data_IF_447092040373
#
_entry.id   IF_447092040373
#
_cell.length_a   1.000
_cell.length_b   1.000
_cell.length_c   1.000
_cell.angle_alpha   90.00
_cell.angle_beta   90.00
_cell.angle_gamma   90.00
#
_symmetry.space_group_name_H-M   'P 1'
#
loop_
_entity.id
_entity.type
_entity.pdbx_description
1 polymer ?
#
# COMPACT_ATOMS: atom_id res chain seq x y z
N UNK A 1 -3.78 -11.99 -22.63
CA UNK A 1 -4.52 -12.08 -22.05
C UNK A 1 -3.71 -11.45 -20.67
N UNK A 2 -3.49 -10.69 -20.22
CA UNK A 2 -2.79 -9.70 -19.14
C UNK A 2 -3.45 -10.34 -17.83
N UNK A 3 -2.46 -11.45 -17.38
CA UNK A 3 -2.79 -11.12 -15.98
C UNK A 3 -2.39 -10.10 -14.96
N UNK A 4 -3.65 -9.35 -14.77
CA UNK A 4 -2.92 -8.34 -13.48
C UNK A 4 -2.77 -8.66 -11.98
N UNK A 5 -1.85 -9.28 -12.08
CA UNK A 5 -1.22 -10.24 -10.72
C UNK A 5 -0.15 -9.54 -10.16
N UNK A 6 -0.24 -8.25 -9.54
CA UNK A 6 0.72 -8.23 -8.44
C UNK A 6 0.62 -8.60 -7.23
N UNK A 7 0.80 -10.06 -7.12
CA UNK A 7 0.63 -10.53 -5.73
C UNK A 7 1.41 -9.41 -4.70
N UNK A 8 0.64 -9.33 -3.41
CA UNK A 8 1.35 -9.05 -2.10
C UNK A 8 2.10 -10.08 -1.79
N UNK A 9 3.46 -9.93 -1.41
CA UNK A 9 4.65 -10.67 -0.81
C UNK A 9 4.02 -11.19 0.14
N UNK A 10 4.27 -12.14 0.82
CA UNK A 10 3.58 -12.99 2.10
C UNK A 10 4.00 -11.60 3.28
N UNK A 11 5.43 -11.93 3.38
CA UNK A 11 5.96 -10.68 4.17
C UNK A 11 6.79 -9.68 3.71
N UNK A 12 7.18 -8.81 4.39
CA UNK A 12 7.87 -7.69 3.82
C UNK A 12 7.36 -6.44 4.06
N UNK A 13 8.50 -5.42 3.18
CA UNK A 13 8.29 -4.05 3.37
C UNK A 13 7.81 -3.67 1.55
N UNK A 14 6.50 -2.95 1.59
CA UNK A 14 5.70 -2.24 0.39
C UNK A 14 5.64 -0.92 0.47
N UNK A 15 5.75 -0.61 -0.69
CA UNK A 15 5.37 1.26 -1.03
C UNK A 15 4.47 0.96 -1.36
N UNK A 16 3.91 2.82 -1.11
CA UNK A 16 2.94 3.73 -1.54
C UNK A 16 2.53 3.41 -3.18
N UNK A 17 3.05 3.08 -3.90
CA UNK A 17 3.20 3.04 -5.21
C UNK A 17 2.68 1.79 -5.73
N UNK A 18 3.35 0.83 -4.79
CA UNK A 18 2.52 -0.82 -4.55
C UNK A 18 1.07 -0.63 -4.57
N UNK A 19 0.66 0.07 -3.10
CA UNK A 19 -0.18 -0.21 -2.30
C UNK A 19 -1.24 0.65 -3.19
N UNK A 20 -1.39 1.99 -3.37
CA UNK A 20 -2.58 2.52 -4.52
C UNK A 20 -1.60 2.70 -5.81
N UNK A 21 -1.35 1.95 -6.63
CA UNK A 21 -0.38 1.94 -7.54
C UNK A 21 -0.03 2.80 -8.50
N UNK A 22 0.65 2.65 -9.52
CA UNK A 22 1.51 3.71 -10.26
C UNK A 22 1.31 3.49 -11.73
N UNK A 23 0.21 3.97 -12.34
CA UNK A 23 -0.53 3.81 -14.19
C UNK A 23 0.47 4.49 -15.01
N UNK A 24 1.95 5.21 -14.24
CA UNK A 24 2.66 5.92 -15.05
C UNK A 24 4.35 5.55 -15.19
N UNK A 25 4.30 4.58 -14.12
CA UNK A 25 5.25 3.12 -14.25
C UNK A 25 5.31 2.37 -15.35
N UNK A 26 6.59 2.28 -15.54
CA UNK A 26 6.82 1.61 -17.06
C UNK A 26 8.01 0.01 -16.31
N UNK A 27 7.07 -1.07 -15.87
CA UNK A 27 5.52 -1.26 -16.24
C UNK A 27 4.35 -0.77 -15.49
N UNK A 28 3.33 -0.44 -15.82
CA UNK A 28 2.18 -0.18 -15.23
C UNK A 28 2.14 -0.55 -13.99
N UNK A 29 1.88 -0.34 -12.77
CA UNK A 29 1.72 -0.98 -11.18
C UNK A 29 0.43 -0.91 -10.97
N UNK A 30 -0.79 -2.02 -11.23
CA UNK A 30 -2.11 -1.35 -10.75
C UNK A 30 -2.14 -1.40 -9.04
N UNK A 31 -2.92 -0.69 -8.53
CA UNK A 31 -3.29 -0.70 -7.21
C UNK A 31 -3.68 -2.05 -6.32
N UNK A 32 -3.50 -2.19 -5.37
CA UNK A 32 -3.73 -3.54 -4.68
C UNK A 32 -5.22 -2.75 -3.87
N UNK A 33 -5.31 -1.31 -2.75
CA UNK A 33 -6.11 -1.05 -2.75
C UNK A 33 -6.72 0.08 -3.17
N UNK A 34 -8.24 0.19 -4.19
CA UNK A 34 -8.77 1.15 -4.71
C UNK A 34 -8.94 2.86 -3.88
N UNK A 35 -7.54 3.30 -3.27
CA UNK A 35 -7.72 4.57 -3.26
C UNK A 35 -6.41 5.11 -3.45
N UNK A 36 -6.83 6.37 -3.36
CA UNK A 36 -5.68 7.74 -3.68
C UNK A 36 -4.57 7.82 -2.94
N UNK A 37 -3.31 8.64 -3.35
CA UNK A 37 -1.85 8.37 -2.56
C UNK A 37 -2.22 9.47 -1.18
N UNK A 38 -2.90 9.87 -2.14
CA UNK A 38 -3.43 11.66 -1.25
C UNK A 38 -4.32 11.18 0.53
N UNK A 39 -5.39 10.05 -0.30
CA UNK A 39 -6.21 9.36 0.73
C UNK A 39 -5.56 8.60 1.89
N UNK A 40 -4.29 8.10 1.20
CA UNK A 40 -3.28 7.21 2.31
C UNK A 40 -2.77 8.17 2.97
N UNK A 41 -1.97 9.02 3.13
CA UNK A 41 -1.53 9.94 3.87
C UNK A 41 -2.21 10.54 4.65
N UNK A 42 -3.75 10.97 4.38
CA UNK A 42 -4.57 11.91 5.16
C UNK A 42 -4.69 10.61 6.25
N UNK A 43 -4.98 9.19 5.81
CA UNK A 43 -5.34 8.22 6.64
C UNK A 43 -4.37 7.73 7.74
N UNK A 44 -2.97 7.58 6.99
CA UNK A 44 -2.18 7.54 7.88
C UNK A 44 -1.66 9.11 9.07
N UNK A 45 -2.08 10.08 8.68
CA UNK A 45 -2.15 11.00 10.25
C UNK A 45 -3.10 11.21 10.66
N UNK A 46 -4.18 10.77 10.45
CA UNK A 46 -5.64 10.24 11.53
C UNK A 46 -5.40 9.13 12.09
N UNK A 47 -4.32 7.97 12.06
CA UNK A 47 -4.20 6.57 12.64
C UNK A 47 -5.09 5.87 12.44
N UNK A 48 -5.63 6.22 11.24
CA UNK A 48 -6.13 4.97 10.12
C UNK A 48 -5.73 3.74 9.60
N UNK A 49 -4.60 3.67 9.41
CA UNK A 49 -3.74 3.38 8.03
C UNK A 49 -2.54 3.13 9.30
N UNK A 50 -2.07 1.97 8.74
CA UNK A 50 -0.82 1.46 9.60
C UNK A 50 0.40 2.56 9.34
N UNK A 51 1.43 2.56 10.89
CA UNK A 51 2.15 3.59 10.79
C UNK A 51 3.16 3.75 9.83
N UNK A 52 3.78 4.56 9.44
CA UNK A 52 5.02 4.50 8.24
C UNK A 52 6.36 4.07 8.73
N UNK A 53 6.54 2.84 8.07
CA UNK A 53 8.61 2.72 8.34
C UNK A 53 9.06 3.67 7.65
N UNK A 54 9.92 4.02 8.40
CA UNK A 54 11.35 4.66 7.35
C UNK A 54 12.41 4.09 7.29
N UNK A 55 12.67 3.41 6.30
CA UNK A 55 13.99 2.72 5.77
C UNK A 55 15.46 4.03 5.70
N UNK A 56 15.06 5.41 5.17
CA UNK A 56 15.88 6.27 4.87
C UNK A 56 15.46 7.21 4.80
N UNK A 57 16.22 8.70 4.26
CA UNK A 57 15.91 10.05 4.10
C UNK A 57 14.48 10.21 3.14
N UNK A 58 14.54 9.28 2.14
CA UNK A 58 13.15 9.43 0.86
C UNK A 58 12.32 8.05 0.80
N UNK A 59 12.51 6.88 1.94
CA UNK A 59 12.39 5.86 1.96
C UNK A 59 11.01 5.34 2.78
N UNK A 60 9.86 5.47 2.72
CA UNK A 60 8.55 5.17 3.04
C UNK A 60 8.05 4.05 2.83
N UNK A 61 8.01 2.74 3.99
CA UNK A 61 7.66 1.43 3.61
C UNK A 61 6.37 1.29 4.27
N UNK A 62 5.65 0.02 4.06
CA UNK A 62 4.80 -0.37 5.00
C UNK A 62 5.10 -1.79 4.86
N UNK A 63 4.35 -2.73 6.40
CA UNK A 63 4.24 -4.38 5.74
C UNK A 63 3.20 -4.79 5.30
N UNK A 64 3.65 -6.09 4.30
CA UNK A 64 3.05 -6.49 3.54
C UNK A 64 1.60 -6.91 4.08
N UNK A 65 1.82 -7.25 5.42
CA UNK A 65 0.86 -8.12 6.03
C UNK A 65 -0.07 -7.44 6.68
N UNK A 66 0.40 -6.00 7.09
CA UNK A 66 -0.90 -4.81 7.29
C UNK A 66 -1.92 -4.67 6.27
N UNK A 67 -1.11 -4.24 5.31
CA UNK A 67 -1.77 -4.29 3.89
C UNK A 67 -2.50 -5.18 3.28
N UNK A 68 -2.21 -6.46 3.64
CA UNK A 68 -3.18 -7.65 2.99
C UNK A 68 -4.42 -8.03 4.04
N UNK A 69 -4.02 -7.21 5.16
CA UNK A 69 -5.04 -7.73 6.43
C UNK A 69 -6.31 -6.36 6.00
N UNK A 70 -5.67 -5.32 5.47
CA UNK A 70 -6.80 -4.27 5.03
C UNK A 70 -7.43 -4.38 3.77
N UNK A 71 -6.83 -5.02 2.73
CA UNK A 71 -7.36 -5.62 2.00
C UNK A 71 -8.49 -6.24 1.67
N UNK A 72 -8.19 -7.72 3.14
CA UNK A 72 -9.30 -8.57 3.45
C UNK A 72 -10.60 -8.69 4.33
N UNK A 73 -9.91 -8.02 4.94
CA UNK A 73 -11.21 -7.33 6.19
C UNK A 73 -11.58 -5.79 6.73
N UNK A 74 -10.94 -4.82 5.25
CA UNK A 74 -11.33 -3.58 5.80
C UNK A 74 -10.50 -3.31 6.87
N UNK A 75 -10.93 -1.84 6.84
CA UNK A 75 -10.53 -0.70 8.30
C UNK A 75 -11.33 -1.40 8.97
N UNK A 76 -10.85 -2.03 9.86
CA UNK A 76 -11.68 -2.17 11.54
C UNK A 76 -11.20 -0.95 12.40
N UNK A 77 -11.59 -0.14 12.84
CA UNK A 77 -11.43 0.94 13.78
C UNK A 77 -11.06 0.45 14.92
N UNK A 78 -9.79 1.08 15.76
CA UNK A 78 -9.17 0.63 17.13
C UNK A 78 -10.03 1.56 17.93
#
# INVERSE_FOLDING_TARGET
MATNSNPLPESGLVRIDQICGNLKADPPIPPILPICKSSWWNGVRSGKYPAPIKLGPRTTCWRAEDIRRIAEHGLEAA
#
